data_IF_375748018864
#
_entry.id   IF_375748018864
#
_cell.length_a   1.000
_cell.length_b   1.000
_cell.length_c   1.000
_cell.angle_alpha   90.00
_cell.angle_beta   90.00
_cell.angle_gamma   90.00
#
_symmetry.space_group_name_H-M   'P 1'
#
loop_
_entity.id
_entity.type
_entity.pdbx_description
1 polymer ?
#
# COMPACT_ATOMS: atom_id res chain seq x y z
N UNK A 1 -0.50 29.05 -9.77
CA UNK A 1 0.10 27.93 -8.88
C UNK A 1 -1.07 26.76 -9.42
N UNK A 2 -0.10 25.78 -9.97
CA UNK A 2 -1.07 24.21 -10.58
C UNK A 2 -1.51 23.89 -8.95
N UNK A 3 -2.51 23.07 -9.45
CA UNK A 3 -3.06 21.92 -8.57
C UNK A 3 -2.90 20.92 -8.54
N UNK A 4 -1.75 20.53 -7.69
CA UNK A 4 -1.19 19.06 -7.74
C UNK A 4 -2.11 17.99 -7.35
N UNK A 5 -1.94 16.97 -7.94
CA UNK A 5 -2.36 15.90 -7.28
C UNK A 5 -1.61 15.54 -6.46
N UNK A 6 -2.08 14.96 -4.98
CA UNK A 6 -0.92 14.59 -3.82
C UNK A 6 -0.89 13.36 -4.22
N UNK A 7 1.08 13.26 -3.97
CA UNK A 7 2.14 12.42 -4.25
C UNK A 7 1.96 11.80 -3.09
N UNK A 8 1.30 10.74 -2.66
CA UNK A 8 1.14 9.81 -1.01
C UNK A 8 1.64 8.69 -1.79
N UNK A 9 2.65 8.75 -0.68
CA UNK A 9 2.96 6.79 -0.83
C UNK A 9 1.65 6.24 -0.59
N UNK A 10 1.63 4.86 -1.25
CA UNK A 10 0.64 4.12 -1.42
C UNK A 10 0.86 2.56 -1.32
N UNK A 11 2.64 1.98 -1.61
CA UNK A 11 2.97 0.98 -1.49
C UNK A 11 4.59 1.37 -1.06
N UNK A 12 4.76 0.44 0.52
CA UNK A 12 6.27 0.78 0.66
C UNK A 12 6.43 -1.18 0.70
N UNK A 13 7.64 -0.80 -0.50
CA UNK A 13 8.38 -2.30 -0.54
C UNK A 13 9.60 -2.03 -0.93
N UNK A 14 10.37 -3.12 -1.11
CA UNK A 14 11.73 -3.54 -2.29
C UNK A 14 11.53 -4.86 -2.73
N UNK A 15 12.52 -5.39 -3.31
CA UNK A 15 12.48 -6.45 -3.99
C UNK A 15 14.65 -6.78 -3.83
N UNK A 16 14.86 -7.84 -2.98
CA UNK A 16 15.90 -7.91 -2.54
C UNK A 16 16.53 -8.81 -3.84
N UNK A 17 17.83 -9.09 -4.27
CA UNK A 17 18.37 -9.43 -5.10
C UNK A 17 18.00 -10.72 -5.58
N UNK A 18 17.44 -12.02 -4.48
CA UNK A 18 17.12 -13.42 -4.96
C UNK A 18 16.02 -13.01 -4.38
N UNK A 19 14.67 -11.90 -5.34
CA UNK A 19 13.49 -11.67 -6.15
C UNK A 19 12.77 -11.75 -4.47
N UNK A 20 13.16 -11.55 -3.17
CA UNK A 20 12.08 -11.73 -2.02
C UNK A 20 11.28 -10.33 -2.10
N UNK A 21 10.45 -10.49 -1.60
CA UNK A 21 9.51 -9.12 -1.86
C UNK A 21 9.53 -8.84 -0.43
N UNK A 22 9.97 -7.59 0.21
CA UNK A 22 9.16 -7.00 1.65
C UNK A 22 8.70 -6.03 1.59
N UNK A 23 7.69 -6.25 1.95
CA UNK A 23 6.08 -5.08 2.22
C UNK A 23 6.17 -4.51 3.90
N UNK A 24 6.24 -3.12 3.69
CA UNK A 24 5.68 -2.89 4.91
C UNK A 24 4.47 -2.27 5.17
N UNK A 25 3.20 -2.58 5.50
CA UNK A 25 1.36 -2.19 5.60
C UNK A 25 1.39 -1.08 6.42
N UNK A 26 1.66 -1.07 7.61
CA UNK A 26 1.57 0.30 8.46
C UNK A 26 2.94 0.89 9.23
N UNK A 27 2.20 1.65 9.42
CA UNK A 27 3.23 3.05 10.24
C UNK A 27 4.73 1.84 11.24
N UNK A 28 4.20 0.70 12.02
CA UNK A 28 5.08 0.03 12.91
C UNK A 28 5.32 -1.18 12.49
N UNK A 29 5.48 -1.03 10.71
CA UNK A 29 5.44 -2.83 10.61
C UNK A 29 6.53 -2.52 9.65
N UNK A 30 7.63 -3.14 10.95
CA UNK A 30 9.17 -2.98 10.46
C UNK A 30 9.68 -4.99 10.31
N UNK A 31 10.17 -4.95 9.04
CA UNK A 31 9.94 -6.33 8.21
C UNK A 31 11.70 -6.14 7.63
N UNK A 32 12.09 -7.33 7.92
CA UNK A 32 13.52 -7.58 7.98
C UNK A 32 13.78 -9.16 7.27
N UNK A 33 14.99 -9.03 6.11
CA UNK A 33 14.81 -10.64 5.69
C UNK A 33 16.52 -10.41 5.92
N UNK A 34 16.92 -11.60 5.69
CA UNK A 34 18.97 -12.06 5.83
C UNK A 34 18.24 -12.83 4.34
N UNK A 35 19.12 -12.62 3.32
CA UNK A 35 19.32 -13.65 2.51
C UNK A 35 20.89 -14.55 2.35
N UNK A 36 20.76 -15.52 1.64
CA UNK A 36 21.79 -16.16 2.04
C UNK A 36 23.46 -16.01 2.22
N UNK A 37 23.80 -14.76 1.41
CA UNK A 37 24.83 -14.06 1.57
C UNK A 37 25.31 -13.41 3.21
N UNK A 38 24.18 -13.44 3.53
CA UNK A 38 23.61 -12.68 4.86
C UNK A 38 23.79 -11.09 4.88
N UNK A 39 23.17 -10.85 3.98
CA UNK A 39 23.00 -9.48 3.54
C UNK A 39 21.76 -9.50 4.11
N UNK A 40 21.28 -7.94 5.34
CA UNK A 40 19.76 -7.63 5.79
C UNK A 40 19.57 -6.59 5.22
N UNK A 41 17.98 -6.69 4.60
CA UNK A 41 16.72 -6.06 4.24
C UNK A 41 16.00 -5.73 5.09
N UNK A 42 15.68 -4.17 4.98
CA UNK A 42 14.91 -3.88 5.95
C UNK A 42 14.08 -3.03 5.02
N UNK A 43 12.34 -3.23 5.32
CA UNK A 43 11.83 -2.09 5.12
C UNK A 43 10.45 -1.30 6.26
N UNK A 44 10.23 -0.51 6.54
CA UNK A 44 10.03 0.43 7.84
C UNK A 44 8.86 1.48 7.38
N UNK A 45 7.93 1.81 8.09
CA UNK A 45 7.02 2.77 8.10
C UNK A 45 5.83 2.65 7.35
N UNK A 46 5.52 1.50 7.24
CA UNK A 46 4.01 1.49 6.07
C UNK A 46 4.09 3.03 5.09
N UNK A 47 3.24 3.48 5.38
CA UNK A 47 2.60 4.30 3.83
C UNK A 47 2.67 6.23 5.04
N UNK A 48 3.36 6.22 5.95
CA UNK A 48 3.76 7.20 6.82
C UNK A 48 5.22 7.74 6.75
N UNK A 49 5.87 7.17 5.99
CA UNK A 49 7.66 6.75 5.97
C UNK A 49 8.16 5.79 5.22
N UNK A 50 9.38 5.99 4.67
CA UNK A 50 9.34 4.84 3.60
C UNK A 50 11.05 4.55 4.32
N UNK A 51 11.57 4.29 5.37
CA UNK A 51 12.50 3.73 5.91
C UNK A 51 13.26 2.31 5.64
N UNK A 52 14.57 2.58 4.61
CA UNK A 52 15.21 1.56 4.29
C UNK A 52 16.60 0.92 4.87
N UNK A 53 16.99 -0.02 4.83
CA UNK A 53 18.49 -0.56 5.19
C UNK A 53 19.32 -0.67 3.92
N UNK A 54 20.19 0.51 3.69
CA UNK A 54 21.01 -0.40 2.46
C UNK A 54 22.01 -0.82 2.62
N UNK A 55 22.08 -1.56 1.49
CA UNK A 55 23.03 -2.72 1.20
C UNK A 55 24.23 -2.66 -0.15
N UNK A 56 25.35 -1.36 0.20
CA UNK A 56 25.49 -1.03 -1.05
C UNK A 56 26.60 -1.94 -2.30
N UNK A 57 26.67 -3.37 -1.48
CA UNK A 57 27.10 -3.99 -2.78
C UNK A 57 25.77 -4.98 -3.14
N UNK A 58 24.98 -4.80 -2.90
CA UNK A 58 23.55 -6.04 -2.92
C UNK A 58 22.43 -4.77 -2.96
N UNK A 59 22.45 -3.82 -3.63
CA UNK A 59 20.98 -3.06 -3.51
C UNK A 59 19.56 -3.60 -3.96
N UNK A 60 19.15 -3.65 -2.78
CA UNK A 60 17.49 -3.59 -2.75
C UNK A 60 16.96 -2.72 -4.57
N UNK A 61 15.77 -3.56 -5.28
CA UNK A 61 15.18 -2.61 -6.09
C UNK A 61 13.99 -2.03 -5.28
N UNK A 62 13.71 -0.83 -5.55
CA UNK A 62 12.62 -0.09 -4.65
C UNK A 62 11.33 -0.36 -5.77
N UNK A 63 10.18 -0.60 -4.98
CA UNK A 63 8.85 -0.91 -5.64
C UNK A 63 7.86 -0.24 -5.37
N UNK A 64 8.70 0.77 -4.41
CA UNK A 64 7.26 1.77 -3.60
C UNK A 64 6.80 2.68 -4.60
N UNK A 65 5.42 2.47 -4.63
CA UNK A 65 4.47 3.51 -5.62
C UNK A 65 3.51 4.40 -4.87
N UNK A 66 3.75 5.61 -5.27
CA UNK A 66 3.03 6.67 -4.85
C UNK A 66 1.86 7.25 -5.98
N UNK A 67 1.24 8.10 -5.64
CA UNK A 67 -0.06 8.35 -6.37
C UNK A 67 0.45 8.90 -7.43
N UNK A 68 1.03 9.89 -7.66
CA UNK A 68 1.58 10.30 -9.00
C UNK A 68 1.87 8.92 -10.23
N UNK A 69 2.31 8.05 -9.91
CA UNK A 69 1.88 6.14 -10.55
C UNK A 69 0.69 6.43 -11.46
N UNK A 70 -0.16 6.69 -11.26
CA UNK A 70 -1.49 7.01 -11.93
C UNK A 70 -2.37 5.50 -11.09
N UNK A 71 -3.58 5.80 -11.26
CA UNK A 71 -4.71 4.82 -10.68
C UNK A 71 -4.48 3.27 -10.83
N UNK A 72 -4.43 2.76 -11.84
CA UNK A 72 -3.87 1.68 -12.65
C UNK A 72 -2.88 0.91 -12.14
N UNK A 73 -2.00 1.57 -11.40
CA UNK A 73 -0.80 1.35 -10.28
C UNK A 73 -1.77 1.19 -8.81
N UNK A 74 -2.12 2.17 -8.92
CA UNK A 74 -2.41 2.36 -7.50
C UNK A 74 -3.25 1.39 -6.71
N UNK A 75 -4.49 1.22 -7.58
CA UNK A 75 -5.35 -0.38 -7.30
C UNK A 75 -4.83 -1.41 -7.35
N UNK A 76 -3.58 -1.85 -7.32
CA UNK A 76 -2.89 -2.92 -7.61
C UNK A 76 -2.42 -2.89 -5.96
N UNK A 77 -1.45 -1.96 -5.45
CA UNK A 77 -1.06 -1.86 -4.56
C UNK A 77 -1.37 -1.36 -3.43
N UNK A 78 -2.75 -0.60 -3.22
CA UNK A 78 -3.05 0.52 -2.18
C UNK A 78 -3.88 -0.98 -1.12
N UNK A 79 -3.72 -1.13 0.25
CA UNK A 79 -4.03 -2.45 0.69
C UNK A 79 -4.89 -1.50 1.98
N UNK A 80 -5.65 -2.63 2.16
CA UNK A 80 -6.45 -2.18 3.60
C UNK A 80 -6.79 -3.62 4.59
N UNK A 81 -6.09 -3.57 5.40
CA UNK A 81 -6.17 -4.53 7.07
C UNK A 81 -7.62 -4.66 7.04
N UNK A 82 -7.72 -6.01 7.42
CA UNK A 82 -9.00 -6.57 7.50
C UNK A 82 -9.22 -7.73 8.60
N UNK A 83 -9.99 -7.92 9.28
CA UNK A 83 -10.20 -8.87 10.24
C UNK A 83 -11.58 -9.99 9.65
N UNK A 84 -12.34 -9.34 8.90
CA UNK A 84 -13.49 -9.91 8.30
C UNK A 84 -14.29 -9.35 8.65
N UNK A 85 -15.80 -9.48 7.97
CA UNK A 85 -16.63 -9.08 8.79
C UNK A 85 -17.55 -9.56 10.41
N UNK A 86 -16.76 -10.63 10.72
CA UNK A 86 -16.86 -10.56 12.30
C UNK A 86 -16.33 -9.92 13.14
N UNK A 87 -14.96 -9.48 12.32
CA UNK A 87 -13.87 -8.48 12.95
C UNK A 87 -12.62 -9.22 14.20
N UNK A 88 -13.27 -10.92 13.84
CA UNK A 88 -12.51 -11.73 14.59
C UNK A 88 -11.65 -12.60 14.20
N UNK A 89 -11.63 -12.59 12.26
CA UNK A 89 -10.76 -13.49 11.82
C UNK A 89 -9.03 -12.92 11.88
N UNK A 90 -8.00 -13.32 11.25
CA UNK A 90 -6.58 -13.03 11.16
C UNK A 90 -6.03 -12.01 10.67
N UNK A 91 -5.68 -10.85 10.94
CA UNK A 91 -5.29 -9.76 10.04
C UNK A 91 -4.93 -10.14 7.90
N UNK A 92 -5.59 -9.84 7.41
CA UNK A 92 -5.27 -9.68 6.32
C UNK A 92 -5.41 -8.08 5.78
N UNK A 93 -4.96 -8.30 4.45
CA UNK A 93 -4.45 -7.37 4.17
C UNK A 93 -5.23 -7.33 2.04
N UNK A 94 -6.17 -6.50 1.73
CA UNK A 94 -6.74 -6.61 0.84
C UNK A 94 -6.17 -5.53 -0.34
N UNK A 95 -6.14 -5.84 -1.43
CA UNK A 95 -5.94 -4.53 -2.40
C UNK A 95 -7.27 -4.03 -3.01
N UNK A 96 -6.68 -3.05 -3.36
CA UNK A 96 -7.89 -1.99 -3.51
C UNK A 96 -8.68 -2.79 -5.00
N UNK A 97 -7.93 -3.15 -6.02
CA UNK A 97 -8.28 -3.90 -7.14
C UNK A 97 -9.35 -5.35 -6.53
N UNK A 98 -9.28 -5.95 -5.35
CA UNK A 98 -9.36 -6.67 -5.49
C UNK A 98 -10.93 -6.86 -4.44
N UNK A 99 -10.95 -5.93 -3.78
CA UNK A 99 -11.87 -5.51 -2.42
C UNK A 99 -13.34 -4.97 -3.24
N UNK A 100 -14.56 -5.39 -2.36
CA UNK A 100 -15.78 -5.52 -3.38
C UNK A 100 -15.98 -4.45 -3.12
N UNK A 101 -16.96 -3.70 -4.44
CA UNK A 101 -17.78 -2.29 -4.23
C UNK A 101 -18.22 -2.34 -2.87
N UNK A 102 -18.97 -2.99 -2.30
CA UNK A 102 -19.98 -2.79 -0.96
C UNK A 102 -18.96 -2.38 0.11
N UNK A 103 -17.55 -3.18 0.42
CA UNK A 103 -16.47 -3.08 0.98
C UNK A 103 -15.74 -1.57 0.81
N UNK A 104 -15.67 -1.46 -0.21
CA UNK A 104 -15.11 0.16 -0.41
C UNK A 104 -15.93 1.52 0.09
N UNK A 105 -17.47 0.73 -0.23
CA UNK A 105 -18.54 1.95 0.23
C UNK A 105 -18.74 2.43 1.54
N UNK A 106 -18.45 1.02 2.41
CA UNK A 106 -18.55 0.97 3.74
C UNK A 106 -17.25 1.67 4.50
N UNK A 107 -16.23 1.29 3.73
CA UNK A 107 -14.69 2.15 4.40
C UNK A 107 -15.21 3.26 4.16
N UNK A 108 -15.67 3.70 2.99
CA UNK A 108 -16.03 5.58 2.63
C UNK A 108 -16.74 6.54 3.52
N UNK A 109 -17.61 5.09 3.90
CA UNK A 109 -18.81 5.70 5.03
C UNK A 109 -18.72 5.78 6.42
N UNK A 110 -17.59 4.82 6.74
CA UNK A 110 -17.44 4.91 8.08
C UNK A 110 -16.13 5.29 9.05
N UNK A 111 -14.92 5.18 8.12
CA UNK A 111 -13.66 5.74 8.65
C UNK A 111 -13.40 7.23 8.13
N UNK A 112 -12.73 8.09 8.61
CA UNK A 112 -12.01 9.53 8.50
C UNK A 112 -10.64 9.05 7.34
N UNK A 113 -11.10 9.08 5.79
CA UNK A 113 -9.81 8.86 5.41
C UNK A 113 -8.84 9.73 5.46
N UNK A 114 -7.39 9.73 4.88
CA UNK A 114 -6.63 10.56 4.67
C UNK A 114 -6.95 10.72 3.04
N UNK A 115 -6.19 12.20 2.60
CA UNK A 115 -6.85 12.29 0.96
C UNK A 115 -6.54 11.03 -0.02
N UNK A 116 -5.23 10.31 0.17
CA UNK A 116 -4.64 9.16 -0.79
C UNK A 116 -5.75 8.22 -1.17
N UNK A 117 -5.53 7.72 0.10
CA UNK A 117 -7.11 6.79 0.23
C UNK A 117 -8.53 7.60 -0.13
N UNK A 118 -8.96 8.62 0.28
CA UNK A 118 -10.61 8.25 -0.13
C UNK A 118 -10.62 8.95 -1.77
N UNK A 119 -9.45 9.69 -1.98
CA UNK A 119 -8.94 9.88 -3.68
C UNK A 119 -9.02 8.36 -4.26
N UNK A 120 -8.26 7.04 -4.03
CA UNK A 120 -8.03 6.16 -4.75
C UNK A 120 -9.88 5.66 -4.60
N UNK A 121 -9.85 5.43 -3.73
CA UNK A 121 -11.27 4.57 -3.41
C UNK A 121 -12.44 5.14 -3.94
N UNK A 122 -12.92 6.72 -3.69
CA UNK A 122 -13.84 7.36 -5.17
C UNK A 122 -13.77 7.00 -6.25
N UNK A 123 -11.89 7.08 -7.25
CA UNK A 123 -11.70 6.85 -8.53
C UNK A 123 -11.66 5.64 -8.74
N UNK A 124 -11.80 4.28 -7.85
CA UNK A 124 -11.82 3.09 -8.09
C UNK A 124 -13.50 2.75 -8.14
N UNK A 125 -14.37 3.65 -7.19
CA UNK A 125 -15.66 3.26 -7.59
C UNK A 125 -16.31 3.86 -9.14
N UNK A 126 -15.57 5.29 -9.06
CA UNK A 126 -16.02 5.68 -10.65
C UNK A 126 -15.91 4.68 -12.09
N UNK A 127 -14.64 4.02 -11.41
CA UNK A 127 -13.86 3.00 -13.16
C UNK A 127 -14.92 1.60 -13.01
N UNK A 128 -15.55 1.36 -11.92
CA UNK A 128 -16.59 0.28 -11.66
C UNK A 128 -17.86 0.41 -12.14
N UNK A 129 -18.55 2.10 -11.89
CA UNK A 129 -19.42 2.59 -12.40
C UNK A 129 -20.44 3.01 -11.76
N UNK A 130 -19.57 3.03 -10.29
CA UNK A 130 -20.36 2.92 -9.03
C UNK A 130 -20.82 4.81 -8.73
N UNK A 131 -21.73 5.07 -7.84
CA UNK A 131 -22.09 5.92 -7.74
C UNK A 131 -21.51 5.92 -6.22
N UNK A 132 -20.70 7.82 -6.16
CA UNK A 132 -20.35 7.52 -4.76
C UNK A 132 -21.09 8.13 -3.48
N UNK A 133 -22.63 8.10 -3.88
CA UNK A 133 -23.21 8.75 -3.14
C UNK A 133 -23.90 7.85 -2.59
#
# INVERSE_FOLDING_TARGET
>A
MENKVEDGLVYNAIRTPDGTVLVSHSRHDYVTYTDANGHEYMVDGGLDYARRYVVPDAPAEELSVHMSAGHDKVRQVLSWGTRGISGHEPLRYVVLCDMDTDHIKAILLNYALSPKYKQSYETELALRGEANG
#
